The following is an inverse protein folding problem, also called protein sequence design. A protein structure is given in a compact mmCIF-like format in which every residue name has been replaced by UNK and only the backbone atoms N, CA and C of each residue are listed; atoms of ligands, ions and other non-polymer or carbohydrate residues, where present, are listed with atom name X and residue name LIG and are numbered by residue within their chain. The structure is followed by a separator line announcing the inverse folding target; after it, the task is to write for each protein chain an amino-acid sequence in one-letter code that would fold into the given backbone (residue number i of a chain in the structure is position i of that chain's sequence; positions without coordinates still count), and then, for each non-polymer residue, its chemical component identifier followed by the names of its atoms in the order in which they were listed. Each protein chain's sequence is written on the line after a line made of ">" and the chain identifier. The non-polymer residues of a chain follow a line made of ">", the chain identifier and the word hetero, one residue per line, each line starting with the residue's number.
data_IF_101103695795
#
_entry.id   IF_101103695795
#
_cell.length_a   1.000
_cell.length_b   1.000
_cell.length_c   1.000
_cell.angle_alpha   90.00
_cell.angle_beta   90.00
_cell.angle_gamma   90.00
#
_symmetry.space_group_name_H-M   'P 1'
#
loop_
_entity.id
_entity.type
_entity.pdbx_description
1 polymer ?
#
# COMPACT_ATOMS: atom_id res chain seq x y z
N UNK A 1 -10.58 2.85 -22.78
CA UNK A 1 -10.13 1.49 -22.67
C UNK A 1 -9.83 0.87 -21.32
N UNK A 2 -10.17 0.17 -21.12
CA UNK A 2 -10.21 -0.69 -19.17
C UNK A 2 -9.00 -1.37 -19.77
N UNK A 3 -8.19 -1.85 -18.12
CA UNK A 3 -7.57 -2.86 -17.30
C UNK A 3 -7.89 -3.26 -16.35
N UNK A 4 -8.47 -4.47 -15.99
CA UNK A 4 -8.60 -4.92 -14.14
C UNK A 4 -8.76 -6.02 -14.92
N UNK A 5 -8.39 -6.73 -13.54
CA UNK A 5 -8.24 -8.05 -13.07
C UNK A 5 -8.72 -8.24 -11.66
N UNK A 6 -9.53 -9.75 -12.32
CA UNK A 6 -10.30 -10.26 -11.00
C UNK A 6 -9.52 -10.68 -10.11
N UNK A 7 -10.09 -10.14 -8.71
CA UNK A 7 -9.06 -10.75 -7.33
C UNK A 7 -9.86 -12.23 -6.94
N UNK A 8 -11.02 -12.17 -7.04
CA UNK A 8 -11.80 -13.06 -6.57
C UNK A 8 -13.31 -13.25 -7.78
N UNK A 9 -14.00 -14.19 -7.11
CA UNK A 9 -15.56 -14.03 -7.94
C UNK A 9 -16.01 -12.48 -8.12
N UNK A 10 -15.58 -12.19 -6.74
CA UNK A 10 -16.56 -10.72 -6.62
C UNK A 10 -15.75 -9.58 -6.06
N UNK A 11 -14.81 -9.56 -5.83
CA UNK A 11 -13.66 -8.29 -6.07
C UNK A 11 -13.12 -8.66 -7.41
N UNK A 12 -12.74 -7.13 -8.24
CA UNK A 12 -12.16 -6.71 -9.11
C UNK A 12 -10.89 -5.86 -8.50
N UNK A 13 -9.90 -5.77 -9.44
CA UNK A 13 -8.97 -4.54 -9.30
C UNK A 13 -9.28 -3.76 -9.96
N UNK A 14 -9.07 -2.66 -9.68
CA UNK A 14 -9.62 -1.80 -10.69
C UNK A 14 -8.60 -0.24 -10.86
N UNK A 15 -7.25 -0.43 -10.23
CA UNK A 15 -5.99 0.61 -9.73
C UNK A 15 -5.37 0.42 -11.06
N UNK A 16 -4.65 1.29 -11.08
CA UNK A 16 -3.77 1.61 -12.23
C UNK A 16 -2.04 1.55 -11.87
N UNK A 17 -1.14 1.88 -12.80
CA UNK A 17 0.55 1.92 -13.03
C UNK A 17 0.90 2.95 -13.33
N UNK A 18 1.56 3.69 -12.75
CA UNK A 18 2.43 5.31 -13.40
C UNK A 18 4.02 4.71 -13.60
N UNK A 19 4.12 4.13 -14.65
CA UNK A 19 5.57 4.37 -14.85
C UNK A 19 6.40 5.76 -15.46
N UNK A 20 5.63 7.25 -15.33
CA UNK A 20 6.71 7.78 -15.44
C UNK A 20 6.97 8.84 -14.42
N UNK A 21 6.06 8.29 -13.21
CA UNK A 21 7.06 9.13 -11.96
C UNK A 21 8.20 8.68 -11.88
N UNK A 22 9.40 9.65 -11.76
CA UNK A 22 10.25 9.09 -11.29
C UNK A 22 11.02 9.27 -10.00
N UNK A 23 10.06 10.14 -9.10
CA UNK A 23 10.25 10.20 -7.45
C UNK A 23 8.91 9.95 -6.55
N UNK A 24 8.75 8.95 -5.70
CA UNK A 24 7.89 8.30 -5.26
C UNK A 24 7.85 9.76 -4.13
N UNK A 25 6.43 10.85 -3.78
CA UNK A 25 6.42 11.70 -2.65
C UNK A 25 8.00 12.69 -2.83
N UNK A 26 8.19 13.18 -3.95
CA UNK A 26 9.22 13.80 -4.69
C UNK A 26 10.50 13.61 -3.84
N UNK A 27 10.60 12.21 -3.43
CA UNK A 27 11.86 11.89 -1.98
C UNK A 27 12.27 10.74 -2.77
N UNK A 28 11.70 9.80 -2.72
CA UNK A 28 11.78 8.21 -2.82
C UNK A 28 11.70 7.95 -4.37
N UNK A 29 13.67 7.63 -5.01
CA UNK A 29 13.47 7.22 -6.60
C UNK A 29 12.53 6.16 -6.61
N UNK A 30 11.99 5.69 -7.65
CA UNK A 30 11.26 4.80 -8.34
C UNK A 30 11.29 4.07 -9.51
N UNK A 31 12.67 3.69 -9.87
CA UNK A 31 12.84 3.71 -11.31
C UNK A 31 12.48 2.69 -12.15
N UNK A 32 11.38 1.70 -11.40
CA UNK A 32 10.17 0.65 -11.72
C UNK A 32 8.55 1.78 -11.96
N UNK A 33 8.75 2.87 -11.82
CA UNK A 33 7.39 3.16 -11.18
C UNK A 33 6.54 2.83 -9.97
N UNK A 34 5.41 2.70 -10.09
CA UNK A 34 4.35 2.14 -9.48
C UNK A 34 3.11 1.85 -9.52
N UNK A 35 2.82 0.96 -8.59
CA UNK A 35 1.20 0.58 -8.77
C UNK A 35 0.56 1.79 -7.94
N UNK A 36 -1.20 2.11 -7.98
CA UNK A 36 -1.90 2.32 -7.30
C UNK A 36 -3.07 1.50 -7.81
N UNK A 37 -3.35 0.93 -6.68
CA UNK A 37 -3.96 -0.31 -6.34
C UNK A 37 -5.56 0.43 -5.58
N UNK A 38 -6.71 0.04 -5.98
CA UNK A 38 -7.89 0.03 -5.93
C UNK A 38 -8.91 -0.88 -5.78
N UNK A 39 -9.80 -1.19 -5.38
CA UNK A 39 -10.28 -3.09 -5.17
C UNK A 39 -12.27 -2.63 -5.13
N UNK A 40 -12.93 -2.96 -6.21
CA UNK A 40 -14.37 -2.92 -6.38
C UNK A 40 -14.71 -4.26 -6.01
N UNK A 41 -15.41 -4.45 -4.57
CA UNK A 41 -16.17 -5.39 -4.33
C UNK A 41 -17.81 -5.47 -5.29
N UNK A 42 -18.45 -6.47 -5.81
CA UNK A 42 -19.41 -6.89 -6.65
C UNK A 42 -20.59 -7.39 -5.83
N UNK A 43 -21.90 -6.71 -5.11
CA UNK A 43 -22.36 -7.46 -4.36
C UNK A 43 -23.66 -6.90 -4.22
N UNK A 44 -24.94 -7.21 -3.49
CA UNK A 44 -26.34 -6.29 -4.01
C UNK A 44 -25.54 -4.77 -3.53
N UNK A 45 -24.96 -4.41 -2.60
CA UNK A 45 -24.53 -3.04 -2.61
C UNK A 45 -22.72 -3.17 -2.88
N UNK A 46 -22.75 -2.24 -4.03
CA UNK A 46 -21.11 -2.00 -4.41
C UNK A 46 -20.51 -1.45 -3.67
N UNK A 47 -19.07 -1.75 -3.33
CA UNK A 47 -18.25 -0.87 -2.19
C UNK A 47 -17.24 -0.81 -3.03
N UNK A 48 -16.21 0.45 -3.14
CA UNK A 48 -14.69 0.68 -3.80
C UNK A 48 -14.12 0.75 -2.55
N UNK A 49 -12.74 0.27 -2.64
CA UNK A 49 -11.88 0.22 -1.84
C UNK A 49 -11.01 1.17 -2.59
N UNK A 50 -10.59 2.60 -1.38
CA UNK A 50 -9.81 3.65 -1.92
C UNK A 50 -9.64 3.95 -2.88
N UNK A 51 -9.16 5.37 -3.77
CA UNK A 51 -8.77 5.90 -4.88
C UNK A 51 -7.48 5.49 -5.45
N UNK A 52 -7.05 6.27 -6.39
CA UNK A 52 -5.67 6.38 -7.11
C UNK A 52 -5.16 7.85 -6.93
N UNK A 53 -3.81 7.72 -7.20
CA UNK A 53 -3.33 9.20 -7.65
C UNK A 53 -4.09 9.91 -9.05
N UNK A 54 -3.59 10.82 -9.00
CA UNK A 54 -4.37 12.06 -9.83
C UNK A 54 -3.69 12.10 -11.56
N UNK A 55 -2.79 11.36 -11.43
CA UNK A 55 -1.62 10.61 -12.60
C UNK A 55 -2.93 9.78 -13.73
N UNK A 56 -3.22 8.94 -12.80
CA UNK A 56 -3.98 7.58 -13.82
C UNK A 56 -5.38 7.99 -13.41
N UNK A 57 -5.92 8.84 -13.09
CA UNK A 57 -6.96 9.70 -13.20
C UNK A 57 -8.40 8.81 -13.95
N UNK A 58 -7.56 8.95 -15.27
CA UNK A 58 -8.76 8.09 -16.35
C UNK A 58 -8.78 7.27 -16.27
N UNK A 59 -7.80 6.19 -16.70
CA UNK A 59 -7.60 5.19 -16.46
C UNK A 59 -8.79 3.90 -15.35
N UNK A 60 -8.16 4.77 -14.21
CA UNK A 60 -9.09 4.13 -12.88
C UNK A 60 -10.54 4.46 -13.23
N UNK A 61 -10.81 5.84 -13.72
CA UNK A 61 -12.50 5.93 -13.55
C UNK A 61 -13.00 5.08 -14.59
N UNK A 62 -12.22 4.97 -15.78
CA UNK A 62 -12.52 4.12 -16.95
C UNK A 62 -12.98 2.71 -16.73
N UNK A 63 -11.73 2.21 -15.72
CA UNK A 63 -11.91 1.04 -14.91
C UNK A 63 -12.81 0.72 -14.07
N UNK A 64 -13.55 1.45 -13.35
CA UNK A 64 -14.75 1.75 -12.22
C UNK A 64 -15.65 1.51 -13.03
N UNK A 65 -15.97 2.32 -13.83
CA UNK A 65 -17.05 2.04 -14.58
C UNK A 65 -16.96 1.33 -15.62
N UNK A 66 -16.24 0.17 -16.24
CA UNK A 66 -16.14 -0.64 -16.99
C UNK A 66 -16.63 -1.79 -15.82
N UNK A 67 -16.37 -2.19 -14.57
CA UNK A 67 -16.60 -2.96 -13.92
C UNK A 67 -18.23 -2.90 -12.89
N UNK A 68 -18.17 -2.10 -13.00
CA UNK A 68 -19.31 -1.85 -12.59
C UNK A 68 -20.57 -2.37 -13.54
N UNK A 69 -20.07 -2.09 -14.64
CA UNK A 69 -21.31 -2.27 -15.70
C UNK A 69 -22.58 -1.85 -15.53
N UNK A 70 -22.64 -0.50 -15.40
CA UNK A 70 -24.25 0.10 -15.44
C UNK A 70 -24.47 -0.30 -13.52
N UNK A 71 -24.02 -0.85 -12.73
CA UNK A 71 -24.25 -0.54 -11.57
C UNK A 71 -24.08 0.06 -11.30
N UNK A 72 -25.01 1.18 -9.76
CA UNK A 72 -24.51 2.13 -8.84
C UNK A 72 -23.32 1.65 -8.31
N UNK A 73 -22.54 2.95 -7.60
CA UNK A 73 -21.43 2.50 -6.72
C UNK A 73 -22.08 2.92 -5.30
N UNK A 74 -22.23 2.20 -4.54
CA UNK A 74 -23.10 2.62 -3.43
C UNK A 74 -21.88 3.25 -2.29
N UNK A 75 -20.80 2.77 -2.00
CA UNK A 75 -19.91 3.22 -0.97
C UNK A 75 -18.21 3.81 -1.97
N UNK A 76 -17.59 3.80 -0.96
CA UNK A 76 -16.21 4.32 -1.04
C UNK A 76 -15.75 4.13 0.45
N UNK A 77 -14.82 3.14 0.43
CA UNK A 77 -14.49 2.70 1.82
C UNK A 77 -12.91 3.56 1.84
N UNK A 78 -12.84 4.49 2.51
CA UNK A 78 -11.06 5.19 2.58
C UNK A 78 -10.51 4.54 3.45
N UNK A 79 -9.83 3.94 3.44
CA UNK A 79 -8.82 3.51 4.42
C UNK A 79 -7.44 4.21 4.61
N UNK A 80 -7.12 5.08 3.69
CA UNK A 80 -6.21 6.01 3.55
C UNK A 80 -6.26 7.26 3.01
N UNK A 81 -5.83 8.43 3.21
CA UNK A 81 -6.12 9.84 3.05
C UNK A 81 -4.90 10.15 2.30
N UNK A 82 -4.12 9.56 2.02
CA UNK A 82 -2.78 10.01 1.63
C UNK A 82 -3.43 10.61 -0.04
N UNK A 83 -2.61 11.67 -0.76
CA UNK A 83 -3.34 12.07 -2.12
C UNK A 83 -3.36 11.34 -3.22
N UNK A 84 -2.27 10.07 -3.32
CA UNK A 84 -2.59 8.87 -3.84
C UNK A 84 -3.49 7.92 -3.55
N UNK A 85 -4.30 8.40 -3.04
CA UNK A 85 -5.09 7.28 -2.69
C UNK A 85 -6.51 7.70 -2.37
N UNK A 86 -6.63 9.18 -2.20
CA UNK A 86 -7.80 10.05 -2.34
C UNK A 86 -7.69 10.92 -3.31
N UNK A 87 -6.98 11.14 -3.94
CA UNK A 87 -6.85 12.09 -5.58
C UNK A 87 -8.59 11.83 -6.44
N UNK A 88 -9.59 11.06 -6.30
CA UNK A 88 -10.25 10.85 -6.96
C UNK A 88 -11.76 10.59 -6.19
N UNK A 89 -11.71 11.08 -5.14
CA UNK A 89 -13.07 11.22 -4.22
C UNK A 89 -14.39 12.19 -4.70
N UNK A 90 -13.45 13.71 -4.81
CA UNK A 90 -14.19 14.86 -5.48
C UNK A 90 -14.92 13.65 -7.32
N UNK A 91 -14.38 13.78 -8.05
CA UNK A 91 -14.77 13.26 -9.42
C UNK A 91 -15.87 11.61 -9.25
N UNK A 92 -15.44 11.27 -8.07
CA UNK A 92 -16.44 10.21 -7.84
C UNK A 92 -17.77 10.56 -7.66
N UNK A 93 -17.69 11.34 -6.30
CA UNK A 93 -18.91 12.15 -5.81
C UNK A 93 -19.60 12.39 -7.18
N UNK A 94 -19.06 13.10 -8.00
CA UNK A 94 -20.00 14.18 -9.07
C UNK A 94 -20.57 12.71 -9.84
N UNK A 95 -19.58 11.89 -9.82
CA UNK A 95 -20.25 10.76 -11.07
C UNK A 95 -20.96 9.65 -10.35
N UNK A 96 -21.19 9.57 -9.17
CA UNK A 96 -21.86 8.64 -8.28
C UNK A 96 -22.84 10.17 -7.48
N UNK A 97 -24.23 10.37 -7.56
CA UNK A 97 -24.72 11.03 -7.10
C UNK A 97 -25.06 10.56 -5.42
N UNK A 98 -25.39 9.34 -5.50
CA UNK A 98 -25.72 8.30 -4.29
C UNK A 98 -24.67 7.59 -3.50
N UNK A 99 -23.06 8.10 -4.02
CA UNK A 99 -22.13 7.75 -3.41
C UNK A 99 -21.82 7.94 -1.61
N UNK A 100 -22.06 6.78 -0.97
CA UNK A 100 -21.43 7.72 0.39
C UNK A 100 -20.27 6.95 0.49
N UNK A 101 -19.76 8.25 1.12
CA UNK A 101 -17.65 7.89 2.02
C UNK A 101 -17.84 7.37 3.16
N UNK A 102 -17.30 6.03 3.40
CA UNK A 102 -17.30 5.30 4.74
C UNK A 102 -15.80 5.28 5.58
N UNK A 103 -15.51 5.94 6.24
CA UNK A 103 -14.49 6.35 6.61
C UNK A 103 -14.35 6.39 8.25
N UNK A 104 -13.24 6.29 9.35
CA UNK A 104 -13.15 6.72 10.57
C UNK A 104 -13.18 8.56 10.67
N UNK A 105 -13.59 9.09 11.69
CA UNK A 105 -13.76 10.16 12.16
C UNK A 105 -12.66 11.28 11.64
N UNK A 106 -11.24 10.83 11.77
CA UNK A 106 -10.16 11.51 11.55
C UNK A 106 -9.77 11.53 9.93
N UNK A 107 -10.55 10.56 9.25
CA UNK A 107 -10.81 10.22 7.63
C UNK A 107 -11.27 11.67 6.99
N UNK A 108 -12.34 11.31 7.92
CA UNK A 108 -13.41 12.84 7.40
C UNK A 108 -13.25 14.48 7.92
N UNK A 109 -12.08 14.12 8.75
CA UNK A 109 -11.63 15.23 9.12
C UNK A 109 -9.76 15.97 7.75
N UNK A 110 -9.64 14.43 7.24
CA UNK A 110 -8.75 15.11 6.20
C UNK A 110 -8.74 15.06 4.83
N UNK A 111 -10.47 14.63 4.67
CA UNK A 111 -11.40 14.97 3.72
C UNK A 111 -11.70 16.69 3.59
N UNK A 112 -12.24 16.81 4.96
CA UNK A 112 -12.36 18.71 5.22
C UNK A 112 -11.43 19.26 4.88
N UNK A 113 -10.06 19.10 5.06
CA UNK A 113 -8.23 19.69 4.80
C UNK A 113 -8.59 19.67 3.25
N UNK A 114 -8.48 18.65 2.53
CA UNK A 114 -8.35 18.56 1.33
C UNK A 114 -9.27 18.99 -0.08
N UNK A 115 -10.29 18.90 0.09
CA UNK A 115 -11.47 19.09 -0.22
C UNK A 115 -12.28 20.50 0.07
N UNK A 116 -13.30 21.28 -0.74
CA UNK A 116 -14.29 21.80 -0.48
C UNK A 116 -15.91 21.14 -0.87
N UNK A 117 -16.20 20.33 0.27
CA UNK A 117 -17.03 18.93 -0.70
C UNK A 117 -18.27 19.44 0.43
N UNK A 118 -19.84 19.63 -0.15
CA UNK A 118 -20.77 19.35 0.77
C UNK A 118 -21.02 17.71 1.07
N UNK A 119 -20.46 17.10 2.03
CA UNK A 119 -21.05 15.99 2.02
C UNK A 119 -22.30 15.20 3.27
N UNK A 120 -23.20 16.24 3.14
CA UNK A 120 -24.14 16.68 4.12
C UNK A 120 -24.84 14.92 3.79
N UNK A 121 -25.44 14.17 5.08
CA UNK A 121 -25.74 13.10 4.18
C UNK A 121 -24.96 12.14 3.53
N UNK A 122 -23.97 12.16 2.96
CA UNK A 122 -22.93 11.13 2.06
C UNK A 122 -22.37 10.56 3.01
N UNK A 123 -22.08 10.16 4.22
CA UNK A 123 -20.67 9.98 4.83
C UNK A 123 -21.47 8.82 6.07
N UNK A 124 -20.40 7.69 6.07
CA UNK A 124 -21.03 6.32 7.46
C UNK A 124 -19.27 6.80 8.35
N UNK A 125 -19.13 7.45 9.12
CA UNK A 125 -18.39 7.20 9.96
C UNK A 125 -18.36 5.60 10.87
N UNK A 126 -17.36 4.94 10.91
CA UNK A 126 -17.26 3.63 11.56
C UNK A 126 -16.15 3.95 12.33
N UNK A 127 -15.61 3.01 13.35
CA UNK A 127 -14.57 2.87 14.66
C UNK A 127 -14.10 1.30 14.59
N UNK A 128 -13.77 1.00 15.20
CA UNK A 128 -12.56 -0.54 15.80
C UNK A 128 -14.02 -1.35 15.44
N UNK A 129 -13.93 -2.61 15.05
CA UNK A 129 -14.67 -3.58 15.32
C UNK A 129 -16.31 -3.30 14.06
N UNK A 130 -16.68 -2.06 13.66
CA UNK A 130 -17.64 -1.99 13.08
C UNK A 130 -17.71 -2.66 11.83
N UNK A 131 -18.73 -3.07 11.45
CA UNK A 131 -19.23 -3.55 10.45
C UNK A 131 -19.61 -3.00 9.27
N UNK A 132 -20.31 -3.42 7.88
CA UNK A 132 -20.56 -2.50 6.72
C UNK A 132 -21.43 -4.31 5.81
N UNK A 133 -22.54 -4.75 5.95
CA UNK A 133 -23.17 -5.58 5.06
C UNK A 133 -22.92 -5.15 3.52
N UNK A 134 -23.01 -5.58 2.44
CA UNK A 134 -23.02 -5.78 0.68
C UNK A 134 -24.21 -6.45 0.51
N UNK A 135 -24.65 -7.07 1.21
CA UNK A 135 -25.35 -8.02 0.72
C UNK A 135 -24.95 -9.95 1.38
N UNK A 136 -24.13 -10.46 0.61
CA UNK A 136 -23.44 -11.57 0.74
C UNK A 136 -22.20 -11.44 1.50
N UNK A 137 -21.44 -10.12 1.88
CA UNK A 137 -20.30 -10.19 1.92
C UNK A 137 -20.28 -8.93 2.85
N UNK A 138 -19.60 -9.18 4.40
CA UNK A 138 -19.25 -8.28 5.20
C UNK A 138 -17.90 -7.72 5.63
N UNK A 139 -18.21 -6.28 5.43
CA UNK A 139 -16.94 -5.93 5.64
C UNK A 139 -16.38 -5.75 7.30
N UNK A 140 -15.63 -5.64 7.62
CA UNK A 140 -15.04 -5.58 9.27
C UNK A 140 -13.80 -4.37 9.18
N UNK A 141 -13.82 -2.91 10.04
CA UNK A 141 -13.11 -2.08 10.19
C UNK A 141 -11.96 -2.41 11.26
N UNK A 142 -11.03 -2.37 11.08
CA UNK A 142 -9.94 -2.03 11.81
C UNK A 142 -8.60 -1.02 11.73
N UNK A 143 -8.75 -0.30 12.77
CA UNK A 143 -8.16 0.88 12.98
C UNK A 143 -6.30 0.27 13.15
N UNK A 144 -5.61 0.89 12.29
CA UNK A 144 -4.21 0.97 11.80
C UNK A 144 -3.44 2.40 12.29
N UNK A 145 -3.59 2.94 13.40
CA UNK A 145 -2.93 4.62 13.28
C UNK A 145 -1.35 4.45 13.59
N UNK A 146 -1.10 4.78 12.39
CA UNK A 146 0.76 5.43 12.05
C UNK A 146 1.29 4.21 11.54
N UNK A 147 -0.13 3.71 10.58
CA UNK A 147 0.72 2.37 9.66
C UNK A 147 0.24 2.83 8.37
N UNK A 148 0.55 4.37 7.29
CA UNK A 148 1.23 4.95 8.30
C UNK A 148 0.94 6.49 9.03
N UNK A 149 -0.08 6.52 8.53
CA UNK A 149 -0.43 8.35 9.04
C UNK A 149 -1.86 7.68 10.17
N UNK A 150 -2.62 8.96 10.79
CA UNK A 150 -2.63 8.46 12.21
C UNK A 150 -4.49 8.57 11.87
N UNK A 151 -5.14 8.30 10.44
CA UNK A 151 -6.29 7.94 10.12
C UNK A 151 -6.20 6.44 9.44
N UNK A 152 -5.01 6.27 9.40
CA UNK A 152 -5.08 4.68 8.51
C UNK A 152 -5.88 3.50 8.89
N UNK A 153 -6.82 2.97 8.42
CA UNK A 153 -7.61 1.72 9.03
C UNK A 153 -7.19 0.84 7.74
N UNK A 154 -7.57 -0.56 8.49
CA UNK A 154 -7.71 -2.02 7.09
C UNK A 154 -9.02 -2.46 7.10
N UNK A 155 -9.75 -2.73 6.29
CA UNK A 155 -10.56 -3.43 5.92
C UNK A 155 -10.71 -5.06 5.97
N UNK A 156 -11.51 -5.58 6.52
CA UNK A 156 -11.30 -7.31 6.15
C UNK A 156 -12.96 -7.67 5.60
N UNK A 157 -12.68 -8.28 4.55
CA UNK A 157 -14.02 -8.88 3.89
C UNK A 157 -14.17 -10.39 4.33
N UNK A 158 -15.14 -10.90 5.04
CA UNK A 158 -15.15 -12.20 6.26
C UNK A 158 -15.16 -13.29 5.08
N UNK A 159 -16.10 -12.91 3.90
CA UNK A 159 -16.70 -14.08 3.20
C UNK A 159 -15.84 -14.84 2.14
N UNK A 160 -14.92 -14.08 1.28
CA UNK A 160 -13.60 -14.48 0.77
C UNK A 160 -12.39 -14.78 1.76
N UNK A 161 -12.47 -13.89 2.80
CA UNK A 161 -10.94 -13.82 3.87
C UNK A 161 -9.89 -12.99 2.72
N UNK A 162 -10.33 -11.94 2.70
CA UNK A 162 -9.47 -10.42 2.05
C UNK A 162 -9.40 -10.01 2.96
N UNK A 163 -8.10 -9.35 3.03
CA UNK A 163 -7.78 -8.22 3.86
C UNK A 163 -7.35 -7.19 3.22
N UNK A 164 -7.79 -6.11 3.08
CA UNK A 164 -7.64 -4.68 2.19
C UNK A 164 -6.96 -4.03 3.15
N UNK A 165 -5.36 -3.63 3.30
CA UNK A 165 -4.48 -3.57 4.05
C UNK A 165 -4.09 -1.37 3.91
N UNK A 166 -4.45 -1.52 3.41
CA UNK A 166 -3.98 0.25 3.40
C UNK A 166 -2.36 0.23 2.88
N UNK A 167 -1.94 0.82 2.92
CA UNK A 167 -0.18 0.59 2.46
C UNK A 167 0.41 0.05 3.23
N UNK A 168 -0.03 -0.74 3.89
CA UNK A 168 0.65 -2.06 4.60
C UNK A 168 0.93 -3.11 3.70
N UNK A 169 1.92 -3.86 3.74
CA UNK A 169 2.35 -4.75 2.48
C UNK A 169 2.45 -4.78 1.10
N UNK A 170 2.72 -2.84 1.44
CA UNK A 170 3.02 -2.44 -0.19
C UNK A 170 4.21 -2.63 -0.69
N UNK A 171 4.35 -1.90 -1.81
CA UNK A 171 5.73 -2.18 -2.81
C UNK A 171 5.99 -1.03 -3.53
N UNK A 172 6.95 -0.76 -3.73
CA UNK A 172 7.60 0.05 -5.23
C UNK A 172 7.70 -0.86 -6.65
N UNK A 173 7.04 -0.21 -7.09
CA UNK A 173 7.01 -0.84 -8.83
C UNK A 173 5.22 -0.97 -9.65
N UNK A 174 5.76 -0.62 -10.51
CA UNK A 174 4.30 -0.67 -11.52
C UNK A 174 4.20 -2.31 -11.66
N UNK A 175 2.73 -2.80 -11.87
CA UNK A 175 2.52 -3.72 -12.30
C UNK A 175 2.65 -3.87 -13.64
N UNK A 176 3.34 -5.28 -14.21
CA UNK A 176 3.70 -5.86 -15.56
C UNK A 176 2.52 -6.50 -16.36
N UNK A 177 1.21 -6.50 -15.73
CA UNK A 177 0.04 -7.30 -16.42
C UNK A 177 0.09 -8.59 -14.96
N UNK A 178 1.10 -9.07 -14.18
CA UNK A 178 1.08 -9.69 -13.08
C UNK A 178 0.45 -8.80 -11.83
N UNK A 179 -0.98 -9.89 -11.08
CA UNK A 179 -1.33 -9.12 -10.51
C UNK A 179 -1.02 -9.40 -9.01
N UNK A 180 -0.76 -10.75 -9.03
CA UNK A 180 -0.37 -11.49 -7.89
C UNK A 180 1.45 -11.70 -7.91
N UNK A 181 1.58 -11.59 -6.37
CA UNK A 181 3.24 -12.13 -6.23
C UNK A 181 3.32 -13.97 -6.51
N UNK A 182 3.00 -14.58 -6.79
CA UNK A 182 2.58 -16.01 -7.28
C UNK A 182 2.55 -16.15 -8.40
N UNK A 183 2.55 -15.03 -9.41
CA UNK A 183 2.73 -14.94 -10.36
C UNK A 183 4.04 -14.37 -11.05
N UNK A 184 5.43 -14.21 -10.26
CA UNK A 184 6.07 -13.49 -10.54
C UNK A 184 6.91 -14.17 -9.65
N UNK A 185 8.33 -13.97 -10.22
CA UNK A 185 9.61 -14.24 -9.27
C UNK A 185 9.77 -13.19 -8.23
N UNK A 186 9.16 -13.02 -6.58
CA UNK A 186 9.09 -12.12 -5.70
C UNK A 186 10.28 -11.57 -5.14
N UNK A 187 11.23 -12.53 -4.99
CA UNK A 187 13.06 -12.39 -4.37
C UNK A 187 13.55 -11.46 -5.31
N UNK A 188 13.55 -12.00 -6.68
CA UNK A 188 14.38 -11.34 -7.51
C UNK A 188 13.86 -10.32 -7.88
N UNK A 189 12.34 -9.86 -8.21
CA UNK A 189 11.78 -8.60 -9.21
C UNK A 189 11.57 -7.70 -7.98
N UNK A 190 10.99 -8.20 -6.93
CA UNK A 190 9.96 -7.23 -5.91
C UNK A 190 10.51 -6.94 -4.85
N UNK A 191 11.09 -8.45 -4.11
CA UNK A 191 11.34 -7.98 -2.38
C UNK A 191 12.70 -6.85 -2.13
N UNK A 192 13.62 -6.29 -2.99
CA UNK A 192 14.30 -4.97 -2.44
C UNK A 192 13.45 -4.09 -2.83
N UNK A 193 12.21 -3.47 -3.45
CA UNK A 193 11.41 -2.55 -3.70
C UNK A 193 10.12 -2.77 -2.64
N UNK A 194 9.76 -4.12 -1.82
CA UNK A 194 8.99 -4.23 -0.71
C UNK A 194 10.05 -3.45 0.50
N UNK A 195 11.00 -3.92 0.53
CA UNK A 195 12.00 -3.61 1.85
C UNK A 195 12.17 -2.32 1.28
N UNK A 196 12.22 -1.99 0.38
CA UNK A 196 12.40 0.12 0.18
C UNK A 196 11.39 0.66 0.63
N UNK A 197 9.86 -0.06 0.32
CA UNK A 197 8.99 0.50 0.76
C UNK A 197 8.43 0.40 2.14
N UNK A 198 8.60 -0.86 3.09
CA UNK A 198 8.74 -0.47 4.41
C UNK A 198 9.29 0.64 4.90
N UNK A 199 10.62 0.23 4.76
CA UNK A 199 11.39 1.11 4.96
C UNK A 199 11.71 3.02 5.59
N UNK A 200 10.93 2.86 4.20
CA UNK A 200 10.70 4.23 3.68
C UNK A 200 9.55 4.80 4.38
N UNK A 201 8.41 4.69 4.28
CA UNK A 201 7.03 4.64 4.30
C UNK A 201 6.39 4.29 5.48
N UNK A 202 6.71 2.68 6.30
CA UNK A 202 6.18 2.49 7.28
C UNK A 202 7.26 1.92 8.50
N UNK A 203 8.73 2.36 8.13
CA UNK A 203 10.07 1.63 8.80
C UNK A 203 10.05 2.52 10.25
N UNK A 204 9.24 3.48 10.64
CA UNK A 204 9.61 4.33 12.10
C UNK A 204 8.79 4.01 12.71
N UNK A 205 7.81 3.09 12.09
CA UNK A 205 6.07 2.97 13.19
C UNK A 205 6.10 1.41 13.43
N UNK A 206 7.61 0.67 13.90
CA UNK A 206 7.71 -0.55 13.83
C UNK A 206 6.51 -0.90 15.34
N UNK A 207 6.68 -0.30 16.48
CA UNK A 207 5.49 -0.92 17.51
C UNK A 207 4.18 -1.04 16.97
N UNK A 208 3.97 0.41 16.26
CA UNK A 208 2.42 0.19 15.46
C UNK A 208 2.16 -0.68 14.72
N UNK A 209 2.85 -1.09 13.68
CA UNK A 209 3.37 -2.40 12.71
C UNK A 209 2.64 -3.70 13.81
N UNK A 210 3.48 -3.91 14.83
CA UNK A 210 3.55 -5.31 15.62
C UNK A 210 2.06 -5.10 16.22
N UNK A 211 1.35 -3.73 16.53
CA UNK A 211 0.30 -3.34 16.97
C UNK A 211 -0.66 -4.18 16.30
N UNK A 212 -0.31 -3.79 14.85
CA UNK A 212 -2.02 -3.90 13.72
C UNK A 212 -1.46 -5.66 13.05
N UNK A 213 -0.39 -5.86 13.20
CA UNK A 213 0.24 -7.43 13.15
C UNK A 213 -0.54 -8.48 14.15
N UNK A 214 -0.33 -7.95 15.53
CA UNK A 214 -1.02 -8.75 16.46
C UNK A 214 -2.65 -8.82 16.75
N UNK A 215 -3.58 -7.55 16.25
CA UNK A 215 -5.03 -7.63 15.99
C UNK A 215 -4.92 -8.51 15.03
N UNK A 216 -4.81 -8.19 13.30
CA UNK A 216 -4.76 -9.05 12.77
C UNK A 216 -4.53 -10.86 12.35
N UNK A 217 -3.75 -11.25 13.22
CA UNK A 217 -3.56 -12.57 13.49
C UNK A 217 -4.64 -13.45 14.21
N UNK A 218 -5.86 -12.62 14.56
CA UNK A 218 -6.68 -13.43 14.91
C UNK A 218 -7.80 -13.37 13.85
N UNK A 219 -7.33 -12.77 12.66
CA UNK A 219 -8.27 -13.04 11.04
C UNK A 219 -8.16 -14.24 10.45
N UNK A 220 -8.67 -15.03 9.69
CA UNK A 220 -8.66 -15.91 9.07
C UNK A 220 -8.12 -15.04 7.23
N UNK A 221 -7.34 -15.16 7.28
CA UNK A 221 -6.89 -14.15 5.89
C UNK A 221 -6.62 -15.28 4.87
N UNK A 222 -7.18 -15.01 3.62
CA UNK A 222 -6.70 -15.62 2.50
C UNK A 222 -5.92 -15.07 1.59
N UNK A 223 -6.15 -13.73 1.31
CA UNK A 223 -5.58 -12.91 0.62
C UNK A 223 -5.39 -11.46 0.69
N UNK A 224 -4.57 -10.79 0.91
CA UNK A 224 -4.04 -9.35 1.00
C UNK A 224 -3.66 -8.93 -0.06
N UNK A 225 -4.91 -7.83 -0.11
CA UNK A 225 -4.81 -6.60 -0.78
C UNK A 225 -4.16 -5.20 -0.71
N UNK A 226 -3.32 -5.30 -0.97
CA UNK A 226 -2.07 -3.57 -0.56
C UNK A 226 -2.33 -2.54 -1.60
N UNK A 227 -2.22 -1.26 -1.21
CA UNK A 227 -2.61 -0.29 -2.10
C UNK A 227 -1.61 0.18 -3.08
N UNK A 228 -0.49 -0.38 -2.70
CA UNK A 228 1.00 -0.49 -3.84
C UNK A 228 1.59 -1.68 -3.80
N UNK A 229 2.13 -2.47 -5.40
CA UNK A 229 2.72 -3.62 -5.57
C UNK A 229 1.36 -4.67 -5.54
N UNK A 230 1.99 -6.14 -6.05
CA UNK A 230 1.38 -7.34 -5.70
C UNK A 230 0.34 -7.81 -4.90
N UNK A 231 -0.83 -8.08 -4.95
CA UNK A 231 -1.78 -8.56 -4.13
C UNK A 231 -1.30 -10.21 -3.96
N UNK A 232 -1.39 -10.21 -2.77
CA UNK A 232 -1.27 -11.71 -1.85
C UNK A 232 -2.00 -12.74 -2.05
N UNK A 233 -1.99 -14.02 -2.23
CA UNK A 233 -3.04 -14.94 -2.49
C UNK A 233 -2.48 -16.73 -1.69
N UNK A 234 -1.10 -16.73 -2.29
CA UNK A 234 -0.52 -18.29 -1.78
C UNK A 234 1.00 -16.91 -0.79
N UNK A 235 1.45 -18.06 -0.11
CA UNK A 235 2.54 -18.20 0.35
C UNK A 235 2.88 -16.77 1.74
N UNK A 236 1.22 -16.45 2.33
CA UNK A 236 1.24 -14.95 3.33
C UNK A 236 2.20 -14.90 4.58
N UNK A 237 2.44 -16.49 5.11
CA UNK A 237 3.33 -16.79 5.87
C UNK A 237 5.35 -15.88 5.74
N UNK A 238 5.05 -15.84 4.20
CA UNK A 238 6.75 -15.36 3.85
C UNK A 238 6.32 -13.66 4.37
N UNK A 239 5.57 -12.83 3.27
CA UNK A 239 4.96 -11.43 3.47
C UNK A 239 5.12 -11.23 4.89
N UNK A 240 4.19 -11.90 5.79
CA UNK A 240 4.42 -11.51 7.13
C UNK A 240 4.81 -11.83 7.98
N UNK A 241 6.36 -12.68 7.88
CA UNK A 241 7.07 -13.18 8.52
C UNK A 241 8.48 -11.59 8.57
N UNK A 242 8.40 -10.93 7.07
CA UNK A 242 9.11 -10.13 6.72
C UNK A 242 9.07 -8.68 7.47
N UNK A 243 7.82 -8.80 7.43
CA UNK A 243 6.87 -7.31 8.06
C UNK A 243 7.35 -7.54 9.61
N UNK A 244 7.30 -8.88 10.63
CA UNK A 244 7.79 -9.25 11.78
C UNK A 244 8.79 -8.82 11.75
N UNK A 245 9.79 -9.64 11.12
CA UNK A 245 11.60 -8.77 11.23
C UNK A 245 11.52 -7.66 11.21
N UNK A 246 10.96 -6.40 10.25
CA UNK A 246 11.20 -5.33 9.59
C UNK A 246 10.84 -4.82 10.61
N UNK A 247 9.67 -4.70 11.09
CA UNK A 247 9.18 -3.60 12.20
C UNK A 247 9.24 -4.02 14.32
N UNK A 248 10.55 -4.97 13.81
CA UNK A 248 10.64 -5.41 15.09
C UNK A 248 12.43 -4.89 14.77
N UNK A 249 12.89 -4.89 13.55
CA UNK A 249 14.29 -3.70 13.82
C UNK A 249 14.83 -5.09 13.56
N UNK A 250 15.01 -6.64 13.45
CA UNK A 250 15.39 -8.07 13.14
C UNK A 250 16.56 -7.15 11.48
N UNK A 251 17.59 -7.57 12.02
CA UNK A 251 18.35 -7.57 10.41
C UNK A 251 18.24 -9.02 9.93
N UNK A 252 17.75 -8.81 8.52
CA UNK A 252 17.75 -10.03 7.77
C UNK A 252 19.42 -10.92 7.47
N UNK A 253 20.26 -10.07 6.92
CA UNK A 253 21.46 -10.51 6.86
C UNK A 253 22.75 -10.19 8.17
N UNK A 254 24.18 -10.87 8.51
CA UNK A 254 24.44 -10.32 9.00
C UNK A 254 25.83 -9.72 8.49
N UNK A 255 25.18 -8.19 8.40
CA UNK A 255 25.85 -7.31 7.31
C UNK A 255 26.23 -5.86 8.13
N UNK A 256 27.11 -5.34 7.23
CA UNK A 256 27.94 -3.97 7.72
C UNK A 256 27.75 -3.11 6.82
N UNK A 257 26.84 -1.64 6.71
CA UNK A 257 27.09 -0.59 6.69
C UNK A 257 28.00 -0.04 6.68
N UNK A 258 28.89 1.01 5.53
CA UNK A 258 29.70 1.76 5.50
C UNK A 258 29.43 3.05 5.12
N UNK A 259 29.35 4.11 5.81
CA UNK A 259 28.61 5.37 5.21
C UNK A 259 29.89 6.61 5.49
N UNK A 260 30.38 6.81 4.07
CA UNK A 260 31.11 8.10 4.00
C UNK A 260 31.23 8.71 2.98
N UNK A 261 31.90 9.89 3.25
CA UNK A 261 32.27 10.92 2.15
C UNK A 261 33.71 11.42 2.32
N UNK A 262 33.74 11.31 0.82
CA UNK A 262 35.56 11.99 0.54
C UNK A 262 35.23 12.47 -0.76
N UNK A 263 36.78 13.78 -0.57
CA UNK A 263 36.21 14.64 -1.64
C UNK A 263 37.77 14.51 -2.65
N UNK A 264 38.43 13.68 -1.97
CA UNK A 264 40.24 13.33 -2.80
C UNK A 264 40.65 11.94 -2.82
N UNK A 265 39.22 11.14 -3.01
CA UNK A 265 39.40 9.66 -1.98
C UNK A 265 39.93 8.86 -1.20
N UNK A 266 40.81 9.25 -0.47
CA UNK A 266 41.79 9.10 0.79
C UNK A 266 40.21 8.20 2.04
N UNK A 267 39.65 9.21 2.03
CA UNK A 267 38.15 8.45 2.77
C UNK A 267 37.19 7.66 2.54
N UNK A 268 37.21 7.42 1.06
CA UNK A 268 36.85 6.12 0.31
C UNK A 268 38.17 5.19 0.30
N UNK A 269 39.23 5.56 0.48
CA UNK A 269 39.85 4.10 0.13
C UNK A 269 40.24 3.65 1.56
N UNK A 270 39.95 4.72 2.71
CA UNK A 270 39.68 3.51 3.96
C UNK A 270 38.47 2.84 4.61
N UNK A 271 37.54 3.44 3.74
CA UNK A 271 36.29 2.72 3.53
C UNK A 271 36.11 1.44 2.61
N UNK A 272 37.03 0.88 1.87
CA UNK A 272 37.38 -0.13 1.13
C UNK A 272 38.50 -0.80 1.92
N UNK A 273 39.23 -0.12 2.34
CA UNK A 273 40.39 -1.37 3.02
C UNK A 273 39.39 -1.98 4.77
N UNK A 274 38.31 -0.62 5.04
CA UNK A 274 37.49 -1.67 6.28
C UNK A 274 36.60 -2.64 5.50
N UNK A 275 36.02 -2.54 4.66
CA UNK A 275 34.97 -3.10 3.74
C UNK A 275 35.96 -4.37 3.76
N UNK A 276 37.39 -4.58 3.06
CA UNK A 276 38.44 -5.39 2.58
C UNK A 276 38.24 -6.65 3.92
N UNK A 277 38.53 -5.89 5.38
CA UNK A 277 39.18 -6.20 6.49
C UNK A 277 37.96 -7.09 7.16
N UNK A 278 36.41 -6.76 7.34
CA UNK A 278 35.38 -7.13 7.55
C UNK A 278 35.01 -8.69 6.68
N UNK A 279 34.64 -8.47 5.03
CA UNK A 279 34.48 -9.16 4.46
C UNK A 279 35.99 -10.78 4.75
N UNK A 280 36.82 -10.61 4.96
CA UNK A 280 37.72 -11.89 5.71
C UNK A 280 37.15 -12.39 6.82
N UNK A 281 36.52 -11.69 7.48
CA UNK A 281 35.81 -12.30 8.89
C UNK A 281 34.24 -12.77 9.14
N UNK A 282 33.94 -13.30 7.81
CA UNK A 282 32.50 -13.98 7.71
C UNK A 282 31.58 -12.55 7.95
N UNK A 283 31.21 -11.44 7.38
CA UNK A 283 30.77 -10.57 6.83
C UNK A 283 29.77 -10.68 5.61
N UNK A 284 29.24 -11.44 5.06
CA UNK A 284 28.04 -11.76 4.03
C UNK A 284 27.96 -10.70 3.19
N UNK A 285 27.07 -9.52 3.15
CA UNK A 285 27.32 -8.62 2.77
C UNK A 285 27.92 -7.51 3.73
N UNK A 286 28.82 -6.42 2.43
CA UNK A 286 28.99 -4.94 2.75
C UNK A 286 28.54 -4.06 1.60
N UNK A 287 27.93 -3.15 1.87
CA UNK A 287 27.36 -2.42 1.24
C UNK A 287 28.43 -0.89 2.08
N UNK A 288 29.17 -0.23 1.00
CA UNK A 288 29.86 0.92 1.39
C UNK A 288 28.59 2.20 0.25
N UNK A 289 28.30 3.11 1.01
CA UNK A 289 27.74 4.06 0.13
C UNK A 289 28.29 5.51 0.31
N UNK A 290 28.56 6.27 -0.65
CA UNK A 290 29.30 7.30 -0.56
C UNK A 290 27.81 8.45 -0.21
N UNK A 291 28.00 9.43 0.60
CA UNK A 291 26.96 10.22 0.86
C UNK A 291 27.25 11.51 0.00
N UNK A 292 27.12 12.09 -0.64
CA UNK A 292 27.79 13.19 -1.85
C UNK A 292 26.64 13.88 -0.89
N UNK A 293 27.75 14.91 -0.09
CA UNK A 293 27.32 16.11 0.52
C UNK A 293 27.59 17.39 -0.57
N UNK A 294 25.97 17.76 -1.21
CA UNK A 294 25.77 18.79 -2.02
C UNK A 294 25.85 20.12 -0.94
N UNK A 295 27.01 20.74 -0.49
CA UNK A 295 26.43 21.57 0.02
C UNK A 295 26.13 23.08 -0.82
#
# INVERSE_FOLDING_TARGET
>A
MYCTRNVSDSVVWVGASDRRLALFENLFPIPRGVSYNSYLILDEKTALLDTTDASVTRQYLENVSHSLNGKPLDYLIINHMEPDHCANIAELLLRYPHLTLVGNAKTFAFVSQFYDLDLTGRTLTVKEGDTLCLGSHTLHFFLAPMVHWPEVMVTYEETEQILFSADAFGSFGALNGHLFADEVNFDRDWLDDARRYYCNIVGKYGIQVQTALKKLSALSIRTICPLHGPVWRENLEYLLSKYDLWSRYVPEDNAVAIFYASMYGDTENAANILAAGLAAVSYTHLRAHETGAYL
#
